data_IF_466074289324
#
_entry.id   IF_466074289324
#
_cell.length_a   1.000
_cell.length_b   1.000
_cell.length_c   1.000
_cell.angle_alpha   90.00
_cell.angle_beta   90.00
_cell.angle_gamma   90.00
#
_symmetry.space_group_name_H-M   'P 1'
#
loop_
_entity.id
_entity.type
_entity.pdbx_description
1 polymer ?
#
# COMPACT_ATOMS: atom_id res chain seq x y z
N UNK A 1 -29.14 20.10 -39.59
CA UNK A 1 -28.44 18.81 -38.71
C UNK A 1 -29.72 19.65 -37.48
N UNK A 2 -30.96 19.07 -37.29
CA UNK A 2 -31.76 19.21 -35.94
C UNK A 2 -32.99 18.45 -36.17
N UNK A 3 -32.97 16.91 -36.31
CA UNK A 3 -34.05 15.95 -36.55
C UNK A 3 -35.11 15.26 -35.62
N UNK A 4 -33.85 15.13 -34.87
CA UNK A 4 -34.46 14.24 -33.11
C UNK A 4 -34.19 14.77 -31.54
N UNK A 5 -34.55 15.87 -31.70
CA UNK A 5 -34.11 16.82 -30.50
C UNK A 5 -34.45 15.56 -28.88
N UNK A 6 -35.11 14.77 -29.23
CA UNK A 6 -35.98 13.93 -27.78
C UNK A 6 -34.81 12.90 -28.00
N UNK A 7 -34.27 12.49 -29.45
CA UNK A 7 -32.93 11.70 -29.44
C UNK A 7 -31.80 11.83 -29.05
N UNK A 8 -31.43 13.35 -28.47
CA UNK A 8 -30.70 13.45 -28.24
C UNK A 8 -30.80 13.36 -26.37
N UNK A 9 -29.16 12.79 -25.33
CA UNK A 9 -29.55 12.66 -24.11
C UNK A 9 -29.45 13.72 -23.36
N UNK A 10 -30.78 13.48 -23.32
CA UNK A 10 -30.76 15.02 -22.09
C UNK A 10 -30.20 14.87 -20.71
N UNK A 11 -29.69 15.91 -20.15
CA UNK A 11 -28.89 15.44 -19.10
C UNK A 11 -29.89 14.96 -18.31
N UNK A 12 -29.44 14.18 -17.34
CA UNK A 12 -30.17 13.61 -16.01
C UNK A 12 -30.73 14.86 -15.50
N UNK A 13 -32.30 14.37 -15.38
CA UNK A 13 -33.02 15.81 -14.32
C UNK A 13 -32.73 15.22 -13.43
N UNK A 14 -32.35 14.71 -12.62
CA UNK A 14 -32.00 14.03 -11.15
C UNK A 14 -30.10 13.54 -11.06
N UNK A 15 -29.81 14.29 -9.77
CA UNK A 15 -28.64 14.37 -9.56
C UNK A 15 -28.11 12.98 -9.39
N UNK A 16 -27.30 12.44 -9.88
CA UNK A 16 -26.67 11.14 -9.73
C UNK A 16 -25.36 11.46 -8.93
N UNK A 17 -24.82 10.37 -8.38
CA UNK A 17 -23.69 11.25 -7.22
C UNK A 17 -22.37 9.81 -8.26
N UNK A 18 -21.56 9.80 -7.32
CA UNK A 18 -19.99 8.94 -7.39
C UNK A 18 -20.56 7.79 -7.22
N UNK A 19 -21.31 7.33 -5.45
CA UNK A 19 -21.60 6.30 -5.18
C UNK A 19 -22.76 5.34 -5.97
N UNK A 20 -23.71 6.54 -6.46
CA UNK A 20 -24.34 5.42 -7.67
C UNK A 20 -23.76 4.68 -8.48
N UNK A 21 -23.26 5.43 -9.11
CA UNK A 21 -22.07 4.76 -10.59
C UNK A 21 -21.42 3.68 -9.61
N UNK A 22 -20.55 3.82 -8.73
CA UNK A 22 -19.89 2.80 -7.63
C UNK A 22 -21.06 1.54 -7.66
N UNK A 23 -21.94 1.78 -7.35
CA UNK A 23 -22.96 0.58 -6.85
C UNK A 23 -23.79 0.02 -7.92
N UNK A 24 -24.08 0.99 -8.62
CA UNK A 24 -25.00 0.03 -9.61
C UNK A 24 -24.28 -0.23 -10.79
N UNK A 25 -22.68 0.37 -11.15
CA UNK A 25 -22.34 -0.54 -12.59
C UNK A 25 -20.90 -1.52 -11.87
N UNK A 26 -19.82 -0.69 -11.09
CA UNK A 26 -18.75 -0.92 -11.03
C UNK A 26 -18.95 -2.67 -9.73
N UNK A 27 -19.04 -1.78 -8.76
CA UNK A 27 -19.46 -3.02 -7.87
C UNK A 27 -19.59 -4.63 -8.45
N UNK A 28 -20.95 -4.54 -9.54
CA UNK A 28 -21.18 -5.71 -9.79
C UNK A 28 -19.91 -6.01 -10.57
N UNK A 29 -18.97 -5.27 -11.62
CA UNK A 29 -17.58 -6.01 -12.11
C UNK A 29 -17.12 -6.43 -11.50
N UNK A 30 -16.95 -5.61 -10.37
CA UNK A 30 -15.79 -6.43 -9.18
C UNK A 30 -16.10 -7.31 -7.97
N UNK A 31 -17.59 -7.86 -8.25
CA UNK A 31 -18.10 -8.70 -7.44
C UNK A 31 -17.60 -10.06 -8.33
N UNK A 32 -17.84 -9.69 -10.19
CA UNK A 32 -17.48 -10.66 -10.72
C UNK A 32 -16.40 -11.22 -11.16
N UNK A 33 -15.28 -10.03 -11.01
CA UNK A 33 -14.09 -10.62 -10.39
C UNK A 33 -13.26 -11.09 -9.30
N UNK A 34 -14.06 -10.74 -8.23
CA UNK A 34 -13.86 -10.91 -6.80
C UNK A 34 -15.09 -11.50 -6.43
N UNK A 35 -15.50 -12.45 -6.52
CA UNK A 35 -16.94 -12.93 -6.01
C UNK A 35 -16.93 -13.20 -4.33
N UNK A 36 -17.87 -12.01 -3.31
CA UNK A 36 -17.83 -12.87 -1.98
C UNK A 36 -17.83 -13.62 -1.66
N UNK A 37 -19.10 -14.62 -2.28
CA UNK A 37 -18.59 -15.72 -1.46
C UNK A 37 -17.19 -16.93 -1.52
N UNK A 38 -16.70 -16.60 -2.08
CA UNK A 38 -15.44 -16.76 -2.19
C UNK A 38 -14.42 -16.27 -1.13
N UNK A 39 -14.34 -15.26 -0.73
CA UNK A 39 -13.80 -14.08 -0.11
C UNK A 39 -11.91 -14.09 0.26
N UNK A 40 -11.85 -14.19 -1.03
CA UNK A 40 -10.23 -14.67 -1.43
C UNK A 40 -9.86 -12.48 -1.64
N UNK A 41 -10.53 -12.16 -2.08
CA UNK A 41 -9.95 -10.69 -2.53
C UNK A 41 -11.64 -10.00 -2.18
N UNK A 42 -11.51 -9.10 -0.58
CA UNK A 42 -12.32 -8.40 -0.30
C UNK A 42 -12.98 -6.94 -0.63
N UNK A 43 -13.83 -6.83 -1.29
CA UNK A 43 -14.36 -5.32 -1.88
C UNK A 43 -14.32 -4.55 -0.44
N UNK A 44 -14.06 -3.38 -0.30
CA UNK A 44 -15.02 -2.82 1.21
C UNK A 44 -14.71 -1.21 0.19
N UNK A 45 -15.92 -0.82 -0.12
CA UNK A 45 -16.53 0.17 -0.50
C UNK A 45 -17.39 1.35 0.70
N UNK A 46 -16.95 2.65 0.46
CA UNK A 46 -17.81 3.35 1.28
C UNK A 46 -16.23 4.16 1.97
N UNK A 47 -15.95 5.47 1.72
CA UNK A 47 -15.02 6.70 2.37
C UNK A 47 -14.12 6.18 3.28
N UNK A 48 -13.28 5.19 2.77
CA UNK A 48 -12.25 4.06 3.54
C UNK A 48 -11.08 4.78 3.74
N UNK A 49 -10.31 4.67 4.79
CA UNK A 49 -8.79 4.97 5.10
C UNK A 49 -8.06 3.76 5.25
N UNK A 50 -6.73 3.49 4.18
CA UNK A 50 -5.77 3.03 4.07
C UNK A 50 -4.75 3.36 6.02
N UNK A 51 -4.84 1.68 6.63
CA UNK A 51 -4.20 2.00 7.91
C UNK A 51 -2.72 2.46 7.76
N UNK A 52 -2.17 2.35 6.85
CA UNK A 52 -0.32 2.68 6.20
C UNK A 52 -0.40 4.33 6.13
N UNK A 53 -1.71 4.31 5.59
CA UNK A 53 -1.44 5.92 4.87
C UNK A 53 -2.06 6.52 6.23
N UNK A 54 -2.46 6.33 7.14
CA UNK A 54 -2.83 7.26 8.39
C UNK A 54 -2.13 7.09 9.70
N UNK A 55 -0.99 6.32 9.32
CA UNK A 55 0.46 5.83 10.09
C UNK A 55 1.51 7.03 9.54
N UNK A 56 1.55 6.73 8.13
CA UNK A 56 2.36 7.42 7.97
C UNK A 56 1.96 8.95 8.16
N UNK A 57 0.80 9.64 7.30
CA UNK A 57 0.49 11.19 7.32
C UNK A 57 0.75 11.02 9.18
N UNK A 58 -0.06 10.19 10.69
CA UNK A 58 0.57 10.54 11.69
C UNK A 58 1.69 10.67 12.25
N UNK A 59 2.95 10.16 11.48
CA UNK A 59 3.93 10.39 11.67
C UNK A 59 4.51 12.07 11.19
N UNK A 60 4.84 12.40 10.01
CA UNK A 60 4.59 13.31 9.09
C UNK A 60 4.15 14.58 9.95
N UNK A 61 3.41 14.18 10.19
CA UNK A 61 2.22 15.39 11.47
C UNK A 61 1.68 15.42 13.23
N UNK A 62 3.34 14.67 13.56
CA UNK A 62 3.55 14.75 15.23
C UNK A 62 2.84 15.99 15.93
N UNK A 63 2.22 15.35 16.36
CA UNK A 63 1.69 16.65 17.43
C UNK A 63 0.30 17.06 17.00
N UNK A 64 -0.02 17.01 15.72
CA UNK A 64 -1.41 17.83 15.23
C UNK A 64 -2.64 16.97 15.72
N UNK A 65 -3.54 17.82 16.38
CA UNK A 65 -5.12 17.38 17.41
C UNK A 65 -5.89 16.17 16.35
N UNK A 66 -6.27 16.65 14.83
CA UNK A 66 -6.87 15.59 13.78
C UNK A 66 -5.76 15.39 12.72
N UNK A 67 -5.25 14.09 12.97
CA UNK A 67 -4.93 13.76 11.17
C UNK A 67 -5.67 12.57 10.71
N UNK A 68 -5.96 12.37 9.63
CA UNK A 68 -6.87 11.45 8.81
C UNK A 68 -6.24 11.43 7.57
N UNK A 69 -5.93 10.63 7.41
CA UNK A 69 -4.82 10.30 5.64
C UNK A 69 -6.79 9.93 4.72
N UNK A 70 -6.18 10.40 3.72
CA UNK A 70 -7.45 10.30 2.35
C UNK A 70 -8.23 9.42 2.48
N UNK A 71 -9.52 9.87 1.89
CA UNK A 71 -10.51 8.61 2.20
C UNK A 71 -10.33 8.11 0.44
N UNK A 72 -10.08 6.82 0.20
CA UNK A 72 -10.75 6.42 -1.05
C UNK A 72 -11.77 5.23 -1.31
N UNK A 73 -12.42 5.47 -1.76
CA UNK A 73 -13.87 5.40 -2.11
C UNK A 73 -14.41 3.54 -2.48
N UNK A 74 -12.99 2.97 -2.32
CA UNK A 74 -13.01 1.70 -2.35
C UNK A 74 -11.48 0.98 -2.17
N UNK A 75 -11.46 -0.14 -1.81
CA UNK A 75 -10.38 -0.73 -1.40
C UNK A 75 -10.55 -2.24 -2.02
N UNK A 76 -9.45 -3.05 -2.19
CA UNK A 76 -9.10 -4.48 -2.61
C UNK A 76 -8.87 -4.71 -1.75
N UNK A 77 -8.70 -5.82 -0.60
CA UNK A 77 -8.30 -6.34 0.52
C UNK A 77 -7.52 -7.79 0.45
N UNK A 78 -7.09 -8.37 1.02
CA UNK A 78 -6.69 -9.53 1.91
C UNK A 78 -6.79 -9.38 2.64
N UNK A 79 -7.64 -10.86 3.42
CA UNK A 79 -7.56 -10.63 5.01
C UNK A 79 -7.03 -11.73 5.28
N UNK A 80 -6.05 -11.77 6.63
CA UNK A 80 -5.14 -12.87 6.91
C UNK A 80 -5.35 -12.45 8.85
N UNK A 81 -6.26 -13.26 8.78
CA UNK A 81 -6.81 -13.72 10.76
C UNK A 81 -7.41 -12.13 11.04
N UNK A 82 -6.91 -11.39 11.85
CA UNK A 82 -7.19 -10.36 12.37
C UNK A 82 -6.79 -8.47 11.40
N UNK A 83 -6.34 -9.40 10.18
CA UNK A 83 -5.28 -7.91 9.49
C UNK A 83 -6.24 -8.30 8.37
N UNK A 84 -5.97 -6.73 7.94
CA UNK A 84 -6.24 -6.39 6.42
C UNK A 84 -5.28 -5.70 5.11
N UNK A 85 -4.98 -6.54 4.23
CA UNK A 85 -3.97 -6.01 3.68
C UNK A 85 -4.13 -5.58 2.01
N UNK A 86 -3.89 -4.12 2.02
CA UNK A 86 -4.45 -3.33 0.49
C UNK A 86 -3.57 -4.02 -0.27
N UNK A 87 -4.46 -4.66 -1.50
CA UNK A 87 -3.61 -5.17 -2.83
C UNK A 87 -4.54 -4.30 -3.85
N UNK A 88 -5.13 -3.83 -4.23
CA UNK A 88 -5.56 -2.40 -4.59
C UNK A 88 -6.05 -1.25 -4.43
N UNK A 89 -6.36 -0.30 -4.90
CA UNK A 89 -7.20 0.65 -4.57
C UNK A 89 -8.23 1.65 -5.59
N UNK A 90 -8.95 1.98 -5.02
CA UNK A 90 -10.20 3.09 -6.34
C UNK A 90 -10.69 4.17 -5.75
N UNK A 91 -10.80 4.95 -7.12
CA UNK A 91 -11.68 6.62 -6.64
C UNK A 91 -12.81 6.47 -7.61
N UNK A 92 -14.23 6.99 -7.82
CA UNK A 92 -14.91 6.97 -8.41
C UNK A 92 -14.90 9.02 -8.60
N UNK A 93 -15.37 9.39 -9.75
CA UNK A 93 -15.58 10.68 -10.14
C UNK A 93 -17.08 10.60 -10.88
N UNK A 94 -17.65 11.47 -10.84
CA UNK A 94 -19.08 11.93 -11.87
C UNK A 94 -18.35 11.75 -13.34
N UNK A 95 -17.42 12.80 -13.76
CA UNK A 95 -17.15 12.69 -14.95
C UNK A 95 -15.66 13.22 -15.00
N UNK A 96 -14.96 12.37 -16.27
CA UNK A 96 -13.63 13.05 -16.71
C UNK A 96 -13.45 14.39 -17.15
N UNK A 97 -14.55 15.72 -16.72
CA UNK A 97 -14.14 17.02 -16.63
C UNK A 97 -14.20 17.68 -15.74
N UNK A 98 -14.14 16.91 -14.68
CA UNK A 98 -14.12 17.37 -13.34
C UNK A 98 -12.40 17.60 -13.28
N UNK A 99 -12.00 18.87 -12.28
CA UNK A 99 -10.55 19.06 -11.66
C UNK A 99 -10.67 18.30 -10.55
N UNK A 100 -11.50 17.69 -9.94
CA UNK A 100 -11.50 16.40 -9.44
C UNK A 100 -10.98 15.10 -9.71
N UNK A 101 -10.98 14.79 -11.27
CA UNK A 101 -10.46 13.65 -11.35
C UNK A 101 -8.92 13.71 -11.59
N UNK A 102 -8.54 14.79 -11.88
CA UNK A 102 -7.21 14.76 -11.46
C UNK A 102 -6.56 14.79 -10.01
N UNK A 103 -7.07 15.25 -8.87
CA UNK A 103 -6.96 15.40 -7.75
C UNK A 103 -7.00 14.13 -6.81
N UNK A 104 -8.45 13.40 -7.18
CA UNK A 104 -8.62 11.71 -6.95
C UNK A 104 -7.42 11.02 -8.03
N UNK A 105 -6.72 11.12 -8.69
CA UNK A 105 -5.52 10.18 -9.82
C UNK A 105 -4.82 10.70 -8.36
N UNK A 106 -3.89 11.42 -8.20
CA UNK A 106 -2.82 12.25 -7.08
C UNK A 106 -2.84 11.37 -5.79
N UNK A 107 -4.05 11.03 -5.72
CA UNK A 107 -4.68 10.25 -4.18
C UNK A 107 -4.57 8.89 -4.32
N UNK A 108 -5.45 8.68 -5.38
CA UNK A 108 -4.93 6.80 -5.92
C UNK A 108 -3.86 6.75 -5.75
N UNK A 109 -2.85 7.23 -6.62
CA UNK A 109 -1.32 6.98 -6.20
C UNK A 109 -0.76 6.62 -5.27
N UNK A 110 -1.10 7.61 -4.36
CA UNK A 110 -0.44 7.64 -2.85
C UNK A 110 -0.94 6.38 -2.04
N UNK A 111 -2.33 6.21 -2.25
CA UNK A 111 -2.39 5.08 -1.72
C UNK A 111 -2.30 3.76 -2.00
N UNK A 112 -1.95 3.63 -3.39
CA UNK A 112 -1.70 2.32 -4.20
C UNK A 112 -0.20 2.06 -3.86
N UNK A 113 0.36 3.24 -3.88
CA UNK A 113 1.59 3.61 -3.21
C UNK A 113 1.95 2.80 -1.61
N UNK A 114 0.98 3.06 -0.69
CA UNK A 114 1.66 2.97 0.53
C UNK A 114 0.94 1.39 0.45
N UNK A 115 -0.20 1.20 -0.24
CA UNK A 115 -0.38 -0.50 -0.42
C UNK A 115 0.62 -0.88 -0.99
N UNK A 116 1.14 -1.09 -1.85
CA UNK A 116 2.49 -1.30 -2.55
C UNK A 116 3.78 -1.88 -1.30
N UNK A 117 3.84 -0.61 -0.66
CA UNK A 117 4.77 -0.46 0.35
C UNK A 117 4.71 -1.53 1.47
N UNK A 118 3.43 -1.46 1.85
CA UNK A 118 2.61 -2.81 3.14
C UNK A 118 3.18 -4.06 2.40
N UNK A 119 3.31 -4.18 1.02
CA UNK A 119 3.12 -6.00 0.60
C UNK A 119 4.60 -6.03 0.39
N UNK A 120 5.42 -5.17 0.13
CA UNK A 120 7.06 -5.08 0.09
C UNK A 120 7.63 -5.07 1.28
N UNK A 121 6.88 -4.95 2.54
CA UNK A 121 7.18 -5.54 4.05
C UNK A 121 7.13 -6.88 4.46
N UNK A 122 5.69 -7.22 3.80
CA UNK A 122 4.94 -8.90 4.22
C UNK A 122 5.81 -9.77 3.16
N UNK A 123 6.17 -9.57 2.04
CA UNK A 123 6.49 -10.11 0.78
C UNK A 123 8.33 -10.63 1.12
N UNK A 124 8.41 -11.57 1.18
CA UNK A 124 9.70 -11.63 0.76
C UNK A 124 10.64 -11.72 -0.30
N UNK A 125 11.89 -12.13 -0.56
CA UNK A 125 12.65 -11.96 -2.29
C UNK A 125 12.23 -12.22 -2.99
N UNK A 126 11.55 -13.48 -3.28
CA UNK A 126 10.95 -14.57 -4.17
C UNK A 126 9.22 -13.64 -4.82
N UNK A 127 8.93 -12.03 -4.43
CA UNK A 127 8.36 -11.68 -4.92
C UNK A 127 8.78 -9.81 -5.78
N UNK A 128 9.69 -9.94 -6.73
CA UNK A 128 10.53 -8.58 -6.76
C UNK A 128 9.36 -8.07 -8.03
N UNK A 129 9.05 -8.65 -8.35
CA UNK A 129 7.60 -8.21 -9.03
C UNK A 129 5.86 -7.58 -8.45
N UNK A 130 6.11 -7.62 -6.97
CA UNK A 130 5.06 -6.95 -6.51
C UNK A 130 4.64 -5.99 -6.87
N UNK A 131 3.46 -5.87 -7.52
CA UNK A 131 2.87 -4.58 -7.94
C UNK A 131 1.28 -4.55 -7.28
N UNK A 132 0.78 -3.23 -7.26
CA UNK A 132 -0.61 -2.85 -6.70
C UNK A 132 -1.21 -1.85 -7.44
N UNK A 133 -2.67 -2.30 -7.90
CA UNK A 133 -3.21 -2.19 -8.84
C UNK A 133 -4.12 -0.47 -8.13
N UNK A 134 -4.28 0.21 -9.37
CA UNK A 134 -5.33 1.29 -8.84
C UNK A 134 -6.18 1.18 -10.12
N UNK A 135 -7.53 1.58 -9.54
CA UNK A 135 -8.97 1.72 -10.80
C UNK A 135 -9.40 3.02 -10.48
N UNK A 136 -9.34 4.02 -11.72
CA UNK A 136 -9.95 5.09 -11.58
C UNK A 136 -11.46 5.15 -12.01
N UNK A 137 -12.72 5.62 -11.81
CA UNK A 137 -13.87 5.81 -12.61
C UNK A 137 -14.21 7.13 -12.82
N UNK A 138 -14.81 6.76 -13.96
CA UNK A 138 -15.38 8.22 -14.16
C UNK A 138 -16.56 8.01 -14.94
N UNK A 139 -17.88 7.87 -14.21
CA UNK A 139 -19.23 7.45 -14.67
C UNK A 139 -18.68 6.00 -15.50
N UNK A 140 -19.24 5.97 -16.39
CA UNK A 140 -18.88 4.75 -17.01
C UNK A 140 -17.87 4.48 -18.03
N UNK A 141 -16.91 5.22 -17.65
CA UNK A 141 -15.11 4.82 -18.48
C UNK A 141 -14.07 4.25 -16.91
N UNK A 142 -13.78 3.73 -16.93
CA UNK A 142 -12.77 3.27 -16.09
C UNK A 142 -10.88 3.39 -16.69
N UNK A 143 -10.18 3.50 -15.94
CA UNK A 143 -8.48 3.57 -16.26
C UNK A 143 -7.73 2.82 -15.44
N UNK A 144 -7.33 1.69 -15.57
CA UNK A 144 -6.86 0.97 -14.94
C UNK A 144 -4.94 1.04 -15.01
N UNK A 145 -4.41 1.54 -13.76
CA UNK A 145 -3.13 1.57 -13.65
C UNK A 145 -2.40 0.37 -12.65
N UNK A 146 -1.13 0.29 -12.23
CA UNK A 146 -0.55 0.04 -11.62
C UNK A 146 0.86 0.22 -11.43
N UNK A 147 1.45 0.20 -9.80
CA UNK A 147 2.26 1.52 -9.32
C UNK A 147 3.59 -0.02 -8.55
N UNK A 148 4.69 0.37 -9.41
CA UNK A 148 5.94 -0.66 -8.89
C UNK A 148 6.94 -0.16 -8.05
N UNK A 149 7.70 -0.50 -7.50
CA UNK A 149 9.20 -0.13 -7.09
C UNK A 149 10.42 -0.46 -8.01
N UNK A 150 10.99 0.22 -8.71
CA UNK A 150 11.76 -0.47 -9.65
C UNK A 150 13.20 -0.19 -9.25
N UNK A 151 13.43 0.77 -8.56
CA UNK A 151 14.76 1.28 -7.83
C UNK A 151 14.49 1.79 -6.91
N UNK A 152 15.46 2.66 -5.94
CA UNK A 152 16.01 3.28 -5.14
C UNK A 152 14.83 4.28 -4.64
N UNK A 153 13.69 4.63 -4.20
CA UNK A 153 12.56 5.18 -4.13
C UNK A 153 11.81 6.03 -5.58
N UNK A 154 12.24 4.95 -6.32
CA UNK A 154 11.29 5.39 -7.61
C UNK A 154 10.54 4.27 -7.84
N UNK A 155 9.60 5.00 -7.87
CA UNK A 155 8.02 4.38 -7.96
C UNK A 155 7.66 4.52 -9.80
N UNK A 156 7.12 3.58 -10.45
CA UNK A 156 6.23 3.99 -11.57
C UNK A 156 5.08 3.70 -11.51
N UNK A 157 3.88 4.41 -11.23
CA UNK A 157 2.70 4.56 -12.00
C UNK A 157 2.35 4.65 -13.47
N UNK A 158 2.45 3.16 -13.93
CA UNK A 158 2.36 2.47 -15.14
C UNK A 158 0.58 2.55 -15.46
N UNK A 159 -0.06 3.72 -16.77
CA UNK A 159 -0.87 3.22 -16.77
C UNK A 159 -1.34 1.92 -17.78
N UNK A 160 -2.24 1.01 -17.63
CA UNK A 160 -2.36 -0.39 -17.97
C UNK A 160 -3.07 -0.52 -19.43
N UNK A 161 -4.65 0.28 -18.69
CA UNK A 161 -6.12 0.04 -20.18
C UNK A 161 -6.79 1.13 -19.53
N UNK A 162 -7.26 1.70 -20.59
CA UNK A 162 -8.46 2.12 -20.24
C UNK A 162 -9.53 1.45 -20.83
N UNK A 163 -10.54 1.89 -20.67
CA UNK A 163 -12.10 1.76 -21.31
C UNK A 163 -13.41 1.99 -20.94
N UNK A 164 -14.53 2.18 -21.51
CA UNK A 164 -16.13 2.56 -21.00
C UNK A 164 -16.55 1.19 -21.36
N UNK A 165 -17.80 0.86 -20.54
CA UNK A 165 -18.90 0.23 -20.45
C UNK A 165 -19.41 0.43 -21.43
N UNK A 166 -19.19 -1.30 -22.42
CA UNK A 166 -20.00 -0.85 -23.40
C UNK A 166 -21.85 -0.53 -23.89
N UNK A 167 -21.80 0.51 -24.22
CA UNK A 167 -23.33 0.68 -24.38
C UNK A 167 -23.72 0.34 -25.67
N UNK A 168 -23.24 -0.65 -26.60
CA UNK A 168 -23.96 -1.63 -27.89
C UNK A 168 -23.32 -2.39 -28.56
N UNK A 169 -24.24 -3.31 -28.98
CA UNK A 169 -23.40 -4.56 -29.83
C UNK A 169 -22.12 -4.51 -29.87
N UNK A 170 -22.10 -3.11 -31.07
CA UNK A 170 -20.71 -3.17 -31.79
C UNK A 170 -19.43 -2.73 -30.78
N UNK A 171 -19.88 -2.17 -29.67
CA UNK A 171 -18.94 -1.61 -28.40
C UNK A 171 -18.48 -2.86 -27.76
N UNK A 172 -18.95 -3.91 -27.60
CA UNK A 172 -19.46 -5.50 -27.21
C UNK A 172 -17.83 -6.10 -27.81
N UNK A 173 -18.41 -6.29 -29.26
CA UNK A 173 -17.81 -6.91 -30.49
C UNK A 173 -16.18 -6.91 -30.05
N UNK A 174 -15.40 -5.97 -29.25
CA UNK A 174 -14.10 -5.33 -29.66
C UNK A 174 -14.05 -5.24 -27.81
N UNK A 175 -14.76 -5.94 -27.19
CA UNK A 175 -14.29 -5.89 -25.23
C UNK A 175 -13.38 -7.09 -25.18
N UNK A 176 -13.24 -7.57 -25.82
CA UNK A 176 -12.36 -8.97 -25.28
C UNK A 176 -10.95 -8.37 -24.60
N UNK A 177 -10.12 -7.46 -25.19
CA UNK A 177 -8.99 -6.96 -24.25
C UNK A 177 -9.29 -6.42 -22.80
N UNK A 178 -10.13 -5.94 -22.74
CA UNK A 178 -10.53 -5.19 -21.66
C UNK A 178 -10.86 -6.73 -21.08
N UNK A 179 -11.82 -7.14 -21.51
CA UNK A 179 -11.34 -8.27 -20.53
C UNK A 179 -10.29 -9.31 -19.81
N UNK A 180 -9.31 -9.22 -21.01
CA UNK A 180 -8.12 -9.79 -20.36
C UNK A 180 -7.30 -8.95 -19.47
N UNK A 181 -7.55 -7.57 -19.63
CA UNK A 181 -6.92 -6.59 -18.64
C UNK A 181 -7.13 -6.88 -17.21
N UNK A 182 -8.69 -7.10 -17.38
CA UNK A 182 -9.87 -7.20 -15.85
C UNK A 182 -9.29 -8.38 -15.49
N UNK A 183 -8.55 -9.60 -16.10
CA UNK A 183 -8.32 -10.88 -15.70
C UNK A 183 -6.87 -10.80 -15.52
N UNK A 184 -6.09 -10.14 -16.13
CA UNK A 184 -4.63 -9.94 -15.56
C UNK A 184 -4.22 -9.27 -14.19
N UNK A 185 -5.37 -8.23 -13.89
CA UNK A 185 -5.75 -7.94 -12.61
C UNK A 185 -5.32 -8.66 -11.52
N UNK A 186 -6.91 -9.32 -12.08
CA UNK A 186 -7.13 -10.47 -10.91
C UNK A 186 -6.53 -11.37 -10.41
N UNK A 187 -5.65 -12.15 -11.42
CA UNK A 187 -4.55 -12.83 -11.56
C UNK A 187 -3.19 -12.24 -10.86
N UNK A 188 -2.62 -10.91 -10.85
CA UNK A 188 -1.81 -10.71 -10.24
C UNK A 188 -2.45 -10.64 -8.34
N UNK A 189 -3.88 -10.07 -8.32
CA UNK A 189 -4.07 -9.88 -6.79
C UNK A 189 -4.29 -11.20 -6.13
N UNK A 190 -4.89 -12.33 -6.87
CA UNK A 190 -4.71 -13.81 -6.31
C UNK A 190 -3.64 -14.47 -6.41
N UNK A 191 -2.27 -13.65 -6.86
CA UNK A 191 -0.96 -14.46 -6.43
C UNK A 191 -0.68 -14.01 -4.97
N UNK A 192 -0.92 -12.29 -5.31
CA UNK A 192 -0.61 -11.62 -3.66
C UNK A 192 -0.92 -12.42 -2.26
N UNK A 193 -2.71 -12.75 -2.96
CA UNK A 193 -3.57 -13.46 -1.88
C UNK A 193 -2.68 -14.58 -1.21
N UNK A 194 -2.02 -15.46 -1.97
CA UNK A 194 -1.70 -17.06 -2.01
C UNK A 194 -0.03 -16.70 -1.41
N UNK A 195 0.79 -15.57 -1.63
CA UNK A 195 1.78 -15.17 -0.49
C UNK A 195 1.56 -14.66 0.47
N UNK A 196 0.83 -13.48 0.46
CA UNK A 196 1.14 -13.03 2.11
C UNK A 196 -0.17 -14.15 2.44
N UNK A 197 -1.12 -15.26 2.75
CA UNK A 197 -1.25 -16.06 3.15
C UNK A 197 -0.35 -17.08 3.86
N UNK A 198 0.96 -17.26 2.78
CA UNK A 198 2.25 -18.16 3.05
C UNK A 198 2.06 -17.48 4.06
N UNK A 199 2.93 -16.08 3.77
CA UNK A 199 3.86 -15.74 4.96
C UNK A 199 3.18 -14.78 6.28
N UNK A 200 2.19 -14.62 6.49
CA UNK A 200 1.11 -14.34 7.52
C UNK A 200 1.01 -15.66 8.30
N UNK A 201 1.09 -16.40 7.70
CA UNK A 201 -0.16 -18.06 8.41
C UNK A 201 1.87 -18.70 8.85
N UNK A 202 1.47 -19.19 10.10
CA UNK A 202 2.44 -19.13 10.85
C UNK A 202 2.65 -21.38 10.57
N UNK A 203 1.72 -21.43 9.31
CA UNK A 203 1.42 -23.43 9.56
C UNK A 203 2.10 -23.91 8.37
N UNK A 204 3.01 -22.85 7.72
CA UNK A 204 3.94 -23.51 6.08
C UNK A 204 5.04 -23.55 6.23
N UNK A 205 5.71 -23.25 7.52
CA UNK A 205 6.87 -23.71 7.97
C UNK A 205 6.98 -25.20 8.54
N UNK A 206 7.00 -26.12 7.87
CA UNK A 206 7.45 -27.64 8.30
C UNK A 206 8.77 -27.35 9.18
N UNK A 207 9.37 -25.97 9.13
CA UNK A 207 10.28 -26.18 9.76
C UNK A 207 10.04 -25.88 11.45
N UNK A 208 9.20 -25.57 11.98
CA UNK A 208 8.72 -25.60 13.29
C UNK A 208 8.78 -26.50 13.90
N UNK A 209 8.00 -27.79 13.26
CA UNK A 209 8.57 -28.97 14.30
C UNK A 209 10.07 -29.72 13.83
N UNK A 210 11.35 -28.96 13.72
CA UNK A 210 12.53 -29.45 13.58
C UNK A 210 13.52 -28.27 13.87
N UNK A 211 12.82 -27.27 14.64
CA UNK A 211 13.46 -26.22 15.18
C UNK A 211 14.33 -25.41 14.12
N UNK A 212 14.51 -25.29 12.78
CA UNK A 212 14.70 -24.77 12.10
C UNK A 212 14.41 -23.37 11.71
N UNK A 213 13.96 -22.34 12.58
CA UNK A 213 13.55 -20.98 11.67
C UNK A 213 14.51 -20.86 10.45
N UNK A 214 13.89 -21.31 9.29
CA UNK A 214 14.03 -20.50 8.48
C UNK A 214 13.55 -19.13 8.48
N UNK A 215 14.66 -18.08 8.74
CA UNK A 215 14.78 -17.05 8.88
C UNK A 215 14.91 -16.55 6.92
N UNK A 216 13.74 -15.92 6.49
CA UNK A 216 13.06 -15.74 4.99
C UNK A 216 14.06 -14.57 5.18
N UNK A 217 15.08 -14.40 4.13
CA UNK A 217 15.77 -13.01 4.34
C UNK A 217 14.93 -11.78 3.51
N UNK A 218 15.50 -10.89 4.40
CA UNK A 218 14.13 -9.58 4.19
C UNK A 218 14.49 -8.82 2.74
N UNK A 219 12.94 -8.76 2.19
CA UNK A 219 13.57 -8.46 0.87
C UNK A 219 13.97 -7.18 0.45
N UNK A 220 14.86 -6.90 -0.57
CA UNK A 220 16.12 -6.38 -0.68
C UNK A 220 15.54 -5.07 -1.16
N UNK A 221 14.05 -4.93 -1.40
CA UNK A 221 13.03 -4.04 -2.08
C UNK A 221 13.05 -2.86 -0.83
N UNK A 222 13.20 -3.40 1.06
CA UNK A 222 12.61 -3.05 1.95
C UNK A 222 13.65 -1.56 1.92
N UNK A 223 15.00 -1.36 1.40
CA UNK A 223 15.95 -0.36 1.36
C UNK A 223 15.12 0.61 0.15
N UNK A 224 14.47 0.27 -0.48
CA UNK A 224 14.08 1.38 -2.24
C UNK A 224 13.00 2.05 -1.32
N UNK A 225 12.42 1.88 -0.49
CA UNK A 225 11.05 2.25 0.41
C UNK A 225 11.47 3.39 0.62
N UNK A 226 10.87 4.86 0.11
CA UNK A 226 10.66 6.17 0.74
C UNK A 226 9.49 6.65 1.06
N UNK A 227 9.55 7.36 2.13
CA UNK A 227 8.01 8.17 2.44
C UNK A 227 7.27 8.82 2.11
N UNK A 228 5.82 8.50 2.12
CA UNK A 228 4.88 9.08 0.78
C UNK A 228 4.74 10.22 1.36
N UNK A 229 4.82 11.82 0.73
CA UNK A 229 4.25 12.84 1.35
C UNK A 229 2.53 13.04 1.02
N UNK A 230 2.13 13.91 2.58
CA UNK A 230 0.53 13.92 2.43
C UNK A 230 0.92 15.42 2.82
N UNK A 231 -0.59 15.74 2.08
CA UNK A 231 -1.26 17.64 2.15
C UNK A 231 -1.48 17.64 3.66
N UNK A 232 -0.81 18.64 4.26
CA UNK A 232 -0.65 18.87 6.02
C UNK A 232 -2.06 19.19 6.13
N UNK A 233 -2.60 18.82 7.41
CA UNK A 233 -3.93 19.12 8.22
C UNK A 233 -4.65 20.16 8.05
N UNK A 234 -5.50 20.77 7.96
CA UNK A 234 -6.36 21.85 7.98
C UNK A 234 -5.12 23.19 9.62
N UNK A 235 -5.27 24.41 9.16
CA UNK A 235 -4.10 25.25 10.13
C UNK A 235 -2.88 24.85 10.22
N UNK A 236 -2.49 23.79 9.33
CA UNK A 236 -0.79 23.18 9.42
C UNK A 236 0.12 23.71 8.39
N UNK A 237 1.24 23.95 8.68
CA UNK A 237 2.50 23.93 7.51
C UNK A 237 2.78 22.34 7.64
N UNK A 238 2.73 22.14 5.88
CA UNK A 238 3.61 21.62 5.00
C UNK A 238 4.65 21.35 5.71
N UNK A 239 5.37 20.13 5.41
CA UNK A 239 6.31 19.57 6.43
C UNK A 239 6.68 17.72 5.13
N UNK A 240 8.25 18.51 5.35
CA UNK A 240 8.39 16.71 4.43
C UNK A 240 8.67 15.98 5.18
N UNK A 241 8.35 14.38 4.77
CA UNK A 241 8.62 13.32 5.31
C UNK A 241 10.12 13.24 5.44
N UNK A 242 10.11 12.66 7.47
CA UNK A 242 11.93 12.40 7.32
C UNK A 242 12.67 11.44 6.54
N UNK A 243 12.11 10.68 6.14
CA UNK A 243 12.70 9.60 4.93
C UNK A 243 11.97 9.50 3.43
N UNK A 244 12.16 11.06 2.85
CA UNK A 244 11.77 11.01 1.48
C UNK A 244 12.65 10.87 0.72
N UNK A 245 13.73 11.70 0.86
CA UNK A 245 15.12 11.50 0.32
C UNK A 245 16.13 11.64 1.07
N UNK A 246 15.89 10.55 1.82
CA UNK A 246 17.30 9.67 2.00
C UNK A 246 18.13 9.04 1.36
N UNK A 247 19.15 8.80 1.18
CA UNK A 247 20.35 8.09 0.14
C UNK A 247 20.66 6.67 1.04
N UNK A 248 19.98 5.57 0.42
CA UNK A 248 20.33 4.00 1.05
C UNK A 248 21.63 4.30 1.73
N UNK A 249 22.21 4.13 3.43
CA UNK A 249 23.56 4.47 4.08
C UNK A 249 25.00 3.29 3.02
N UNK A 250 25.57 4.13 2.55
CA UNK A 250 26.79 3.86 2.12
C UNK A 250 27.32 2.27 3.30
N UNK A 251 27.45 1.24 2.53
CA UNK A 251 28.13 0.37 2.86
C UNK A 251 29.22 0.50 3.36
N UNK A 252 29.78 0.63 4.42
CA UNK A 252 30.48 1.20 4.95
C UNK A 252 31.50 0.17 6.43
N UNK A 253 32.54 -0.01 7.16
CA UNK A 253 32.40 -1.31 7.69
C UNK A 253 31.97 -0.61 9.47
N UNK A 254 31.92 -2.30 9.87
CA UNK A 254 32.21 -2.84 11.03
C UNK A 254 33.16 -1.59 11.71
N UNK A 255 32.19 -1.53 13.58
CA UNK A 255 33.20 -1.13 15.15
C UNK A 255 32.40 0.52 15.15
N UNK A 256 32.24 1.11 16.61
CA UNK A 256 32.38 0.08 17.97
C UNK A 256 31.58 -0.18 18.96
N UNK A 257 30.91 -1.27 19.43
CA UNK A 257 30.05 -1.43 20.68
C UNK A 257 29.73 -0.33 21.51
N UNK A 258 29.08 0.45 22.22
CA UNK A 258 29.30 0.33 23.62
C UNK A 258 28.07 -0.48 24.11
N UNK A 259 28.63 -0.65 26.00
CA UNK A 259 27.32 -1.22 26.64
C UNK A 259 26.54 -0.59 27.16
N UNK A 260 25.31 -0.56 27.30
CA UNK A 260 24.33 0.15 28.16
C UNK A 260 23.05 -0.63 28.11
N UNK A 261 23.00 -0.52 29.64
CA UNK A 261 22.25 -1.00 30.55
C UNK A 261 20.45 -0.68 30.62
N UNK A 262 20.10 -2.25 30.97
CA UNK A 262 18.72 -2.25 30.53
C UNK A 262 17.71 -0.82 31.52
N UNK A 263 16.73 -0.66 30.30
CA UNK A 263 15.78 0.82 31.12
C UNK A 263 14.54 -0.03 31.40
N UNK A 264 13.25 -0.37 32.07
CA UNK A 264 11.98 -0.60 31.90
C UNK A 264 10.98 0.00 30.52
N UNK A 265 10.39 -0.93 30.22
CA UNK A 265 9.59 -0.27 29.36
C UNK A 265 8.14 0.73 29.92
N UNK A 266 8.07 1.42 29.26
CA UNK A 266 7.12 2.57 29.99
C UNK A 266 6.49 3.10 28.32
N UNK A 267 5.34 3.20 28.57
CA UNK A 267 4.28 3.65 27.72
C UNK A 267 4.59 4.87 26.80
N UNK A 268 5.41 5.65 25.96
CA UNK A 268 5.55 6.63 25.22
C UNK A 268 5.10 6.75 23.40
N UNK A 269 4.15 7.75 23.85
CA UNK A 269 4.68 8.03 22.67
C UNK A 269 6.06 7.98 21.41
N UNK A 270 5.83 6.96 20.57
CA UNK A 270 7.20 7.20 19.52
C UNK A 270 8.00 8.11 19.48
N UNK A 271 9.00 8.58 20.44
CA UNK A 271 10.00 9.76 20.32
C UNK A 271 10.68 9.33 19.42
N UNK A 272 11.36 9.45 17.48
CA UNK A 272 12.08 9.02 16.85
C UNK A 272 13.06 10.04 17.07
N UNK A 273 14.28 9.80 17.52
CA UNK A 273 15.63 10.43 17.83
C UNK A 273 16.33 10.32 16.47
N UNK A 274 16.82 11.46 15.88
CA UNK A 274 17.26 11.59 14.70
C UNK A 274 19.04 11.02 14.90
N UNK A 275 18.80 9.57 13.83
CA UNK A 275 20.28 8.96 13.29
C UNK A 275 20.40 8.48 12.52
N UNK A 276 21.57 8.19 11.58
CA UNK A 276 21.61 7.44 10.49
C UNK A 276 21.09 5.47 11.03
N UNK A 277 20.09 5.29 10.02
CA UNK A 277 19.58 4.04 10.04
C UNK A 277 20.65 3.16 9.77
N UNK A 278 20.95 1.96 10.12
CA UNK A 278 21.64 1.10 10.00
C UNK A 278 21.62 0.29 8.44
N UNK A 279 21.83 -0.86 7.58
CA UNK A 279 22.08 -1.11 6.53
C UNK A 279 20.98 -1.69 6.45
N UNK A 280 20.08 -1.93 7.27
CA UNK A 280 18.31 -2.75 7.59
C UNK A 280 17.61 -1.75 7.62
N UNK A 281 18.05 -0.70 7.81
CA UNK A 281 16.44 0.43 8.62
C UNK A 281 16.73 0.91 10.01
N UNK A 282 17.89 0.27 10.74
CA UNK A 282 17.32 0.28 12.12
C UNK A 282 18.27 1.79 12.95
N UNK A 283 17.19 2.45 13.70
CA UNK A 283 17.89 3.60 14.31
C UNK A 283 18.03 3.81 15.68
N UNK A 284 19.29 3.58 16.14
CA UNK A 284 18.84 3.02 17.75
C UNK A 284 18.48 4.27 18.54
N UNK A 285 17.81 4.22 19.08
CA UNK A 285 16.55 5.43 20.36
C UNK A 285 17.64 5.89 21.51
N UNK A 286 18.65 5.33 21.67
CA UNK A 286 20.01 5.49 22.91
C UNK A 286 19.23 5.33 24.39
N UNK A 287 18.24 4.55 24.30
CA UNK A 287 17.53 3.84 25.20
C UNK A 287 17.20 2.78 25.62
N UNK A 288 18.06 1.46 24.71
CA UNK A 288 18.23 0.56 24.15
C UNK A 288 17.24 -0.04 23.82
N UNK A 289 16.21 0.87 22.69
CA UNK A 289 15.07 0.21 21.66
C UNK A 289 15.62 0.85 20.71
N UNK A 290 15.11 -0.04 19.64
CA UNK A 290 15.91 -0.06 17.87
C UNK A 290 14.06 0.37 17.13
N UNK A 291 14.23 1.61 16.40
CA UNK A 291 13.19 1.73 15.68
C UNK A 291 13.60 1.17 14.25
N UNK A 292 12.62 0.58 13.57
CA UNK A 292 13.22 0.30 12.05
C UNK A 292 12.18 0.75 11.30
N UNK A 293 12.86 2.20 10.07
CA UNK A 293 12.30 2.89 9.52
C UNK A 293 11.26 2.28 8.41
N UNK A 294 11.49 1.03 7.81
CA UNK A 294 11.25 0.44 7.00
C UNK A 294 9.96 -0.33 7.30
N UNK A 295 9.92 -1.41 8.49
CA UNK A 295 8.30 -1.57 9.34
C UNK A 295 7.92 -0.61 10.30
N UNK A 296 8.40 0.54 10.49
CA UNK A 296 7.62 1.57 11.68
C UNK A 296 7.97 0.77 12.84
N UNK A 297 8.23 -0.35 13.24
CA UNK A 297 8.30 -1.16 14.61
C UNK A 297 9.61 -0.67 15.35
N UNK A 298 9.15 -0.44 16.37
CA UNK A 298 10.00 -0.36 17.81
C UNK A 298 10.79 -2.12 18.43
N UNK A 299 11.74 -2.43 18.22
CA UNK A 299 12.45 -3.79 19.09
C UNK A 299 13.15 -3.15 19.95
N UNK A 300 13.04 -3.87 21.01
CA UNK A 300 13.55 -4.16 22.61
C UNK A 300 15.34 -3.99 22.50
N UNK A 301 15.73 -5.40 20.91
CA UNK A 301 16.91 -5.21 20.79
C UNK A 301 16.93 -5.32 19.09
N UNK A 302 18.06 -5.44 18.68
CA UNK A 302 18.33 -5.29 17.30
C UNK A 302 18.43 -6.57 16.96
N UNK A 303 17.53 -6.86 15.95
CA UNK A 303 16.81 -8.61 15.54
C UNK A 303 18.28 -9.02 14.24
N UNK A 304 19.22 -8.13 14.23
CA UNK A 304 19.82 -9.01 12.97
C UNK A 304 21.34 -8.25 13.44
N UNK A 305 22.04 -8.22 14.81
CA UNK A 305 22.89 -8.23 15.96
C UNK A 305 22.83 -9.37 16.47
N UNK A 306 23.93 -10.33 16.09
CA UNK A 306 24.21 -11.43 16.95
C UNK A 306 24.79 -11.74 18.00
N UNK A 307 23.63 -11.59 19.31
CA UNK A 307 24.38 -11.78 20.84
C UNK A 307 24.92 -13.00 20.66
N UNK A 308 25.40 -13.82 19.98
CA UNK A 308 26.85 -14.85 19.86
C UNK A 308 27.76 -14.14 20.50
N UNK A 309 28.02 -13.50 21.07
CA UNK A 309 29.41 -13.55 21.45
C UNK A 309 29.27 -14.19 23.13
N UNK A 310 29.45 -15.96 23.15
CA UNK A 310 29.67 -16.79 23.81
C UNK A 310 31.04 -16.31 24.50
N UNK A 311 31.44 -15.98 25.65
CA UNK A 311 31.85 -16.34 26.94
C UNK A 311 32.69 -18.25 26.25
N UNK A 312 34.13 -17.58 26.09
CA UNK A 312 35.11 -18.53 26.59
C UNK A 312 36.45 -17.77 26.05
N UNK A 313 37.23 -17.16 27.27
CA UNK A 313 37.82 -18.33 28.15
C UNK A 313 38.22 -17.35 29.78
N UNK A 314 37.96 -18.37 30.43
CA UNK A 314 38.39 -18.28 32.00
C UNK A 314 38.61 -19.71 32.34
N UNK A 315 39.73 -20.65 32.25
CA UNK A 315 40.19 -21.23 33.20
C UNK A 315 41.10 -21.63 32.58
#
# INVERSE_FOLDING_TARGET
>A
MKKYPHMLIKPPSKKVTESDYLQCIWSRILEAMFPPEKNIIRIKSGESVNSASNINKNEQYNGASYIKSSKIDFRLLVDVHNDQIDVGAGECALNNADDKAITDEGKLTRETKDALDEIIKLVPEDLNDATCWGMQFAGSHCTMTSIHLESQGLYVNMHRHEFNIPSSYSSLENFGPTIAWLLTMRQHMLRLDEIIKRHKTPEHSNCVSFNRRQAHSPNHKLSYIRDTYYTPPRNHKSKLPMFMFRNAPASTPESSAAPRAPSQASNTAITIVPGEPDKNGYIDQRNGTYYNIHTKKLYDYHPLIDTNVNEEDDD
#
